data_IF_924096525192
#
_entry.id   IF_924096525192
#
_cell.length_a   1.000
_cell.length_b   1.000
_cell.length_c   1.000
_cell.angle_alpha   90.00
_cell.angle_beta   90.00
_cell.angle_gamma   90.00
#
_symmetry.space_group_name_H-M   'P 1'
#
loop_
_entity.id
_entity.type
_entity.pdbx_description
1 polymer ?
#
# COMPACT_ATOMS: atom_id res chain seq x y z
N UNK A 1 -19.03 7.79 1.24
CA UNK A 1 -17.93 7.64 1.92
C UNK A 1 -17.03 6.62 1.45
N UNK A 2 -15.64 6.46 1.51
CA UNK A 2 -14.75 5.74 0.48
C UNK A 2 -14.85 4.56 1.09
N UNK A 3 -15.03 3.51 0.28
CA UNK A 3 -14.99 1.95 0.88
C UNK A 3 -13.69 1.27 1.62
N UNK A 4 -13.19 1.80 1.24
CA UNK A 4 -11.14 1.64 2.16
C UNK A 4 -10.87 2.18 2.43
N UNK A 5 -9.97 1.91 3.28
CA UNK A 5 -9.32 2.49 3.65
C UNK A 5 -8.04 1.65 4.23
N UNK A 6 -6.34 2.23 4.22
CA UNK A 6 -4.95 1.83 4.86
C UNK A 6 -4.61 2.85 5.75
N UNK A 7 -4.32 2.50 6.58
CA UNK A 7 -3.50 3.27 7.75
C UNK A 7 -1.96 2.15 7.81
N UNK A 8 -1.04 3.04 7.32
CA UNK A 8 0.08 2.20 7.40
C UNK A 8 1.15 2.76 8.52
N UNK A 9 2.10 2.05 9.06
CA UNK A 9 3.43 2.55 9.71
C UNK A 9 4.00 3.07 9.10
N UNK A 10 4.98 3.55 8.72
CA UNK A 10 5.99 4.10 7.83
C UNK A 10 7.33 3.72 9.29
N UNK A 11 7.81 3.29 8.72
CA UNK A 11 9.72 2.22 9.70
C UNK A 11 10.02 3.63 10.47
N UNK A 12 10.53 4.52 10.18
CA UNK A 12 11.24 6.16 10.56
C UNK A 12 10.37 7.19 10.70
N UNK A 13 9.17 7.06 10.66
CA UNK A 13 8.08 8.12 10.66
C UNK A 13 6.45 7.98 11.41
N UNK A 14 5.94 8.80 10.72
CA UNK A 14 4.43 8.56 11.47
C UNK A 14 3.59 7.62 10.82
N UNK A 15 2.46 7.94 10.76
CA UNK A 15 1.64 6.78 9.65
C UNK A 15 1.08 7.32 8.41
N UNK A 16 0.81 6.92 7.37
CA UNK A 16 0.28 7.31 6.05
C UNK A 16 -1.51 6.66 6.70
N UNK A 17 -2.29 7.60 5.97
CA UNK A 17 -3.48 7.20 5.89
C UNK A 17 -3.99 7.72 4.13
N UNK A 18 -4.79 6.70 3.81
CA UNK A 18 -5.36 6.54 2.79
C UNK A 18 -6.82 5.80 2.14
N UNK A 19 -7.51 6.81 1.55
CA UNK A 19 -8.64 5.98 1.43
C UNK A 19 -9.16 6.23 0.09
N UNK A 20 -9.95 4.54 -0.31
CA UNK A 20 -10.29 5.11 -1.59
C UNK A 20 -11.33 3.97 -2.26
N UNK A 21 -12.16 4.09 -3.41
CA UNK A 21 -13.24 3.33 -3.32
C UNK A 21 -12.90 2.00 -4.92
N UNK A 22 -12.02 2.06 -5.48
CA UNK A 22 -11.47 1.30 -6.47
C UNK A 22 -10.42 -0.04 -5.71
N UNK A 23 -11.35 -0.79 -6.00
CA UNK A 23 -11.11 -2.34 -5.67
C UNK A 23 -9.74 -2.80 -6.55
N UNK A 24 -9.69 -2.40 -7.74
CA UNK A 24 -8.29 -2.53 -8.16
C UNK A 24 -6.91 -2.08 -7.50
N UNK A 25 -7.27 -0.72 -6.22
CA UNK A 25 -6.24 -0.72 -5.38
C UNK A 25 -5.71 -2.11 -4.47
N UNK A 26 -6.30 -2.91 -4.47
CA UNK A 26 -6.24 -3.82 -3.28
C UNK A 26 -5.59 -5.11 -4.03
N UNK A 27 -5.68 -5.21 -5.48
CA UNK A 27 -5.00 -6.12 -6.34
C UNK A 27 -3.32 -5.32 -6.79
N UNK A 28 -3.26 -4.38 -6.61
CA UNK A 28 -1.94 -3.69 -6.67
C UNK A 28 -1.25 -4.18 -5.61
N UNK A 29 -1.66 -3.88 -4.32
CA UNK A 29 -0.95 -4.62 -2.88
C UNK A 29 -0.76 -5.74 -2.98
N UNK A 30 -1.07 -6.97 -3.83
CA UNK A 30 -1.33 -8.15 -4.11
C UNK A 30 0.23 -8.33 -4.68
N UNK A 31 0.58 -7.13 -5.53
CA UNK A 31 1.78 -7.49 -6.44
C UNK A 31 2.99 -7.24 -5.99
N UNK A 32 2.94 -6.28 -4.23
CA UNK A 32 4.33 -5.74 -4.18
C UNK A 32 5.19 -6.77 -3.50
N UNK A 33 6.15 -7.21 -3.56
CA UNK A 33 6.95 -6.57 -4.61
C UNK A 33 6.63 -6.60 -5.94
N UNK A 34 6.82 -5.52 -6.39
CA UNK A 34 6.62 -5.94 -7.85
C UNK A 34 8.37 -6.64 -8.83
N UNK A 35 8.20 -7.49 -9.58
CA UNK A 35 9.52 -7.68 -10.37
C UNK A 35 9.87 -6.17 -11.13
N UNK A 36 9.17 -5.44 -11.28
CA UNK A 36 9.75 -4.11 -12.10
C UNK A 36 10.49 -3.41 -11.58
N UNK A 37 10.26 -3.36 -9.97
CA UNK A 37 9.74 -1.97 -9.02
C UNK A 37 9.68 -0.87 -9.10
N UNK A 38 9.87 0.47 -9.36
CA UNK A 38 8.81 1.47 -9.48
C UNK A 38 8.30 1.48 -10.53
N UNK A 39 9.04 0.98 -11.96
CA UNK A 39 8.49 1.04 -12.96
C UNK A 39 6.95 0.74 -13.31
N UNK A 40 6.82 -0.13 -12.58
CA UNK A 40 4.89 -0.82 -12.37
C UNK A 40 4.07 0.15 -12.57
N UNK A 41 4.45 1.07 -11.45
CA UNK A 41 3.26 2.12 -10.80
C UNK A 41 2.71 3.13 -12.38
N UNK A 42 3.57 3.14 -13.30
CA UNK A 42 3.34 3.45 -14.95
C UNK A 42 1.69 2.41 -15.41
N UNK A 43 1.52 1.61 -15.18
CA UNK A 43 1.11 0.67 -15.93
C UNK A 43 -0.10 0.73 -14.36
N UNK A 44 -0.15 0.63 -13.16
CA UNK A 44 -1.37 0.24 -11.93
C UNK A 44 -2.34 1.83 -12.37
N UNK A 45 -3.29 1.11 -11.78
CA UNK A 45 -4.84 2.06 -12.12
C UNK A 45 -4.35 2.81 -10.68
N UNK A 46 -3.70 3.42 -10.36
CA UNK A 46 -3.47 4.52 -9.60
C UNK A 46 -3.07 6.10 -9.98
N UNK A 47 -3.89 7.22 -9.34
CA UNK A 47 -4.21 8.62 -10.69
C UNK A 47 -4.25 9.26 -9.37
N UNK A 48 -4.16 9.44 -8.23
CA UNK A 48 -3.96 10.50 -7.25
C UNK A 48 -2.39 10.32 -6.43
N UNK A 49 -1.89 11.45 -6.48
CA UNK A 49 -0.62 11.91 -5.51
C UNK A 49 -0.36 10.75 -4.47
N UNK A 50 -1.66 10.65 -3.82
CA UNK A 50 -1.45 10.13 -2.28
C UNK A 50 -1.45 8.49 -2.29
N UNK A 51 -1.76 7.97 -3.94
CA UNK A 51 -2.17 6.61 -4.02
C UNK A 51 -0.82 6.35 -4.20
N UNK A 52 -0.15 7.01 -5.46
CA UNK A 52 1.30 7.26 -5.95
C UNK A 52 2.30 7.40 -4.89
N UNK A 53 2.30 8.02 -3.45
CA UNK A 53 3.37 8.27 -2.42
C UNK A 53 3.09 6.91 -1.67
N UNK A 54 2.39 6.15 -1.35
CA UNK A 54 2.00 5.24 -0.55
C UNK A 54 2.57 4.31 -1.44
N UNK A 55 2.29 3.99 -2.23
CA UNK A 55 2.90 2.61 -3.33
C UNK A 55 4.45 2.42 -3.55
N UNK A 56 4.94 3.54 -3.50
CA UNK A 56 6.42 4.31 -3.91
C UNK A 56 7.19 4.29 -2.37
N UNK A 57 6.34 4.24 -1.37
CA UNK A 57 6.81 3.69 0.26
C UNK A 57 6.89 2.36 0.52
N UNK A 58 5.92 1.78 -0.09
CA UNK A 58 5.52 0.51 -0.01
C UNK A 58 6.76 -0.47 -0.74
N UNK A 59 7.09 -0.05 -1.94
CA UNK A 59 7.57 -0.53 -2.69
C UNK A 59 9.40 -0.80 -2.33
N UNK A 60 9.61 0.60 -1.84
CA UNK A 60 10.79 0.73 -1.39
C UNK A 60 11.03 -0.24 -0.24
N UNK A 61 10.38 -0.87 0.74
CA UNK A 61 10.30 -0.99 2.17
C UNK A 61 10.19 -0.46 3.34
N UNK A 62 9.63 1.01 2.62
CA UNK A 62 9.42 2.18 4.24
C UNK A 62 8.40 1.84 4.57
N UNK A 63 7.67 0.88 4.42
CA UNK A 63 6.42 0.50 5.53
C UNK A 63 6.87 -0.51 6.39
N UNK A 64 6.50 -0.19 7.43
CA UNK A 64 6.15 -1.91 8.31
C UNK A 64 5.51 -2.57 8.60
N UNK A 65 3.98 -2.25 8.14
CA UNK A 65 3.09 -2.77 8.60
C UNK A 65 1.86 -1.78 7.88
N UNK A 66 1.07 -2.59 7.61
CA UNK A 66 -0.61 -1.59 7.12
C UNK A 66 -1.68 -2.40 7.37
N UNK A 67 -2.51 -1.55 7.67
CA UNK A 67 -3.86 -2.07 7.66
C UNK A 67 -5.01 -1.46 6.56
N UNK A 68 -5.50 -2.66 5.88
CA UNK A 68 -7.27 -2.78 5.40
C UNK A 68 -8.36 -2.55 5.74
N UNK A 69 -9.11 -1.62 5.83
CA UNK A 69 -10.64 -2.05 6.29
C UNK A 69 -11.17 -1.63 5.06
N UNK A 70 -12.07 -2.71 5.19
CA UNK A 70 -13.11 -2.15 4.14
C UNK A 70 -14.68 -2.08 4.89
N UNK A 71 -15.02 -0.95 4.58
CA UNK A 71 -16.52 -0.36 5.36
C UNK A 71 -17.73 -0.86 4.82
N UNK A 72 -17.82 -1.57 3.79
CA UNK A 72 -19.55 -2.25 3.13
C UNK A 72 -19.22 -4.04 4.12
N UNK A 73 -18.07 -4.83 4.33
CA UNK A 73 -17.98 -5.67 5.02
C UNK A 73 -17.45 -5.66 6.41
N UNK A 74 -17.06 -4.66 6.89
CA UNK A 74 -16.52 -4.24 8.14
C UNK A 74 -15.50 -5.48 8.23
N UNK A 75 -14.75 -5.96 7.24
CA UNK A 75 -13.61 -6.82 7.40
C UNK A 75 -12.22 -5.70 7.72
N UNK A 76 -11.48 -6.09 8.74
CA UNK A 76 -10.36 -5.55 8.73
C UNK A 76 -9.03 -6.71 8.85
N UNK A 77 -8.10 -6.07 7.72
CA UNK A 77 -7.22 -7.35 7.38
C UNK A 77 -5.66 -6.39 8.00
N UNK A 78 -4.14 -6.91 9.01
CA UNK A 78 -3.18 -6.44 8.72
C UNK A 78 -2.07 -6.95 8.02
N UNK A 79 -1.10 -6.37 7.57
CA UNK A 79 0.14 -6.99 6.66
C UNK A 79 0.86 -6.74 7.45
N UNK A 80 2.00 -7.21 7.87
CA UNK A 80 3.12 -7.19 8.56
C UNK A 80 3.86 -7.12 6.73
N UNK A 81 4.88 -6.41 6.86
CA UNK A 81 6.10 -6.43 6.02
C UNK A 81 7.26 -6.76 6.69
N UNK A 82 8.02 -8.02 6.72
CA UNK A 82 9.49 -8.24 7.36
C UNK A 82 10.34 -7.41 6.32
N UNK A 83 11.70 -6.73 7.07
CA UNK A 83 12.88 -6.19 6.90
C UNK A 83 13.37 -7.58 5.48
N UNK A 84 12.80 -8.44 4.34
CA UNK A 84 13.60 -8.49 3.55
C UNK A 84 14.66 -7.92 3.52
N UNK A 85 16.26 -8.51 3.73
CA UNK A 85 17.19 -7.85 3.37
C UNK A 85 17.54 -7.47 1.84
N UNK A 86 17.22 -5.98 1.47
CA UNK A 86 17.31 -5.31 0.27
C UNK A 86 18.43 -5.27 -0.07
N UNK A 87 19.92 -6.08 0.64
CA UNK A 87 20.92 -6.21 0.74
C UNK A 87 21.55 -7.42 0.11
N UNK A 88 21.24 -7.87 -1.35
CA UNK A 88 22.31 -8.80 -1.99
C UNK A 88 22.14 -8.19 -3.87
#
# INVERSE_FOLDING_TARGET
MKRFSILAKIRDAGYFFLNFDDDQILDCLKQVPPPEGLLVLAHWPIYKPAEIEFFVELINGNIAYYHVKDFRTNQKKTVFLDKTELDH
#
